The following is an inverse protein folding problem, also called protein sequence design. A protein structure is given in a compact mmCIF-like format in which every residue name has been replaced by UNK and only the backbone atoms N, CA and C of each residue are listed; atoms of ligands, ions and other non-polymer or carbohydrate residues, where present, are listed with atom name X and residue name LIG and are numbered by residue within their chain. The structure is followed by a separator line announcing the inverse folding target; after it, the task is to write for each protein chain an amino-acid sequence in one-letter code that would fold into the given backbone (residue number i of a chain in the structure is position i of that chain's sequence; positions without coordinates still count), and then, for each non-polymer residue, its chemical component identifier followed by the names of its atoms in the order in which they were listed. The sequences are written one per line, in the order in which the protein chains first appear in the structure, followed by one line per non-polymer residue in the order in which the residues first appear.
data_IF_546469391864
#
_entry.id   IF_546469391864
#
_cell.length_a   1.000
_cell.length_b   1.000
_cell.length_c   1.000
_cell.angle_alpha   90.00
_cell.angle_beta   90.00
_cell.angle_gamma   90.00
#
_symmetry.space_group_name_H-M   'P 1'
#
loop_
_entity.id
_entity.type
_entity.pdbx_description
1 polymer ?
#
# COMPACT_ATOMS: atom_id res chain seq x y z
N UNK A 1 -5.83 1.42 -21.49
CA UNK A 1 -7.20 1.44 -20.45
C UNK A 1 -6.94 -0.08 -19.96
N UNK A 2 -6.13 -0.55 -19.58
CA UNK A 2 -5.46 -1.44 -19.11
C UNK A 2 -5.46 -1.35 -17.40
N UNK A 3 -5.28 -0.21 -16.71
CA UNK A 3 -5.03 0.03 -15.48
C UNK A 3 -6.29 -0.17 -14.51
N UNK A 4 -7.79 -0.59 -14.94
CA UNK A 4 -9.00 -0.67 -14.13
C UNK A 4 -9.31 -2.12 -13.92
N UNK A 5 -7.97 -3.41 -14.21
CA UNK A 5 -8.38 -4.74 -13.45
C UNK A 5 -8.20 -4.99 -12.17
N UNK A 6 -8.85 -5.32 -11.34
CA UNK A 6 -8.57 -5.96 -9.96
C UNK A 6 -8.18 -7.17 -10.31
N UNK A 7 -6.28 -7.09 -10.81
CA UNK A 7 -5.52 -8.46 -10.52
C UNK A 7 -5.43 -9.20 -9.13
N UNK A 8 -5.63 -8.66 -8.29
CA UNK A 8 -5.44 -9.12 -6.60
C UNK A 8 -6.13 -8.12 -6.19
N UNK A 9 -6.42 -9.17 -4.79
CA UNK A 9 -7.72 -8.65 -3.58
C UNK A 9 -7.22 -9.06 -2.16
N UNK A 10 -6.64 -8.49 -1.12
CA UNK A 10 -6.01 -8.36 -0.10
C UNK A 10 -7.43 -8.05 0.81
N UNK A 11 -7.43 -8.70 1.76
CA UNK A 11 -8.44 -8.12 3.11
C UNK A 11 -8.22 -8.68 4.31
N UNK A 12 -9.56 -8.23 5.00
CA UNK A 12 -10.07 -8.99 6.28
C UNK A 12 -11.03 -8.91 6.85
N UNK A 13 -12.04 -9.06 7.60
CA UNK A 13 -13.60 -8.79 7.50
C UNK A 13 -14.25 -7.30 7.44
N UNK A 14 -13.07 -6.30 7.19
CA UNK A 14 -13.73 -4.86 7.22
C UNK A 14 -12.87 -4.25 5.92
N UNK A 15 -12.06 -4.53 6.02
CA UNK A 15 -11.08 -4.00 4.61
C UNK A 15 -10.79 -4.63 3.61
N UNK A 16 -11.05 -4.65 2.33
CA UNK A 16 -10.86 -4.91 1.23
C UNK A 16 -10.16 -4.16 0.07
N UNK A 17 -8.76 -4.31 -0.32
CA UNK A 17 -7.61 -3.46 -0.93
C UNK A 17 -7.82 -4.36 -2.40
N UNK A 18 -7.90 -3.55 -3.77
CA UNK A 18 -7.45 -4.14 -4.84
C UNK A 18 -6.85 -3.48 -5.46
N UNK A 19 -5.47 -4.14 -6.01
CA UNK A 19 -4.30 -3.86 -6.71
C UNK A 19 -4.22 -4.79 -7.95
N UNK A 20 -3.51 -3.83 -8.79
CA UNK A 20 -3.40 -3.82 -9.93
C UNK A 20 -2.41 -5.14 -10.64
N UNK A 21 -1.94 -5.57 -11.62
CA UNK A 21 -0.81 -6.85 -11.30
C UNK A 21 0.40 -6.26 -11.58
N UNK A 22 1.00 -5.04 -10.93
CA UNK A 22 1.82 -4.02 -11.18
C UNK A 22 2.19 -3.80 -9.44
N UNK A 23 1.18 -3.94 -8.92
CA UNK A 23 1.07 -3.59 -7.01
C UNK A 23 0.10 -2.68 -7.05
N UNK A 24 0.09 -1.77 -8.02
CA UNK A 24 -0.87 -0.45 -7.71
C UNK A 24 -1.91 -0.49 -6.77
N UNK A 25 -2.05 0.47 -5.97
CA UNK A 25 -3.61 0.10 -5.07
C UNK A 25 -4.98 1.23 -6.09
N UNK A 26 -5.73 0.47 -6.29
CA UNK A 26 -6.72 0.71 -7.22
C UNK A 26 -8.24 0.96 -6.44
N UNK A 27 -8.33 0.36 -5.29
CA UNK A 27 -9.56 0.43 -4.38
C UNK A 27 -9.46 0.11 -3.26
N UNK A 28 -10.06 0.49 -2.71
CA UNK A 28 -9.84 0.67 -0.47
C UNK A 28 -11.34 0.61 0.04
N UNK A 29 -11.95 -0.08 0.15
CA UNK A 29 -13.41 -0.39 0.56
C UNK A 29 -13.71 -0.83 2.22
N UNK A 30 -14.68 -0.07 2.89
CA UNK A 30 -14.73 -0.12 4.06
C UNK A 30 -16.09 0.23 4.52
N UNK A 31 -17.16 -0.38 5.46
CA UNK A 31 -16.45 -1.24 6.60
C UNK A 31 -16.72 -2.99 5.52
N UNK A 32 -17.21 -2.81 4.90
CA UNK A 32 -17.47 -3.98 3.83
C UNK A 32 -17.20 -4.27 2.27
N UNK A 33 -17.45 -4.97 1.52
CA UNK A 33 -16.33 -5.49 0.31
C UNK A 33 -17.28 -4.45 -1.08
N UNK A 34 -18.72 -4.77 -0.56
CA UNK A 34 -20.24 -3.98 -1.45
C UNK A 34 -20.38 -2.30 -0.58
N UNK A 35 -19.06 -2.15 -0.10
CA UNK A 35 -19.97 -0.77 0.40
C UNK A 35 -18.91 0.52 0.04
N UNK A 36 -18.43 1.47 0.89
CA UNK A 36 -18.13 2.78 -0.18
C UNK A 36 -16.83 2.49 -0.20
N UNK A 37 -16.09 2.93 -1.71
CA UNK A 37 -14.82 3.16 -1.94
C UNK A 37 -14.50 4.58 -2.04
N UNK A 38 -13.10 4.01 -1.23
CA UNK A 38 -12.39 5.53 -1.17
C UNK A 38 -11.20 6.32 -1.99
N UNK A 39 -10.47 5.16 -2.85
CA UNK A 39 -9.50 5.99 -3.22
C UNK A 39 -10.19 6.03 -4.64
N UNK A 40 -9.62 7.25 -5.46
CA UNK A 40 -9.50 8.16 -6.56
C UNK A 40 -8.26 6.84 -7.45
N UNK A 41 -7.04 7.49 -6.86
CA UNK A 41 -5.82 7.40 -7.07
C UNK A 41 -4.80 7.07 -5.77
N UNK A 42 -4.01 6.18 -5.98
CA UNK A 42 -2.85 6.48 -4.92
C UNK A 42 -1.49 5.74 -5.46
N UNK A 43 -0.64 6.32 -6.24
CA UNK A 43 0.49 6.81 -6.81
C UNK A 43 1.76 6.43 -5.58
N UNK A 44 2.67 5.69 -6.12
CA UNK A 44 3.53 5.45 -5.31
C UNK A 44 4.71 5.92 -6.42
N UNK A 45 5.70 6.88 -5.67
CA UNK A 45 6.80 7.35 -6.57
C UNK A 45 8.49 7.17 -6.13
N UNK A 46 9.30 7.39 -6.63
CA UNK A 46 10.11 6.98 -5.95
C UNK A 46 11.19 8.46 -6.86
N UNK A 47 11.82 9.41 -6.17
CA UNK A 47 13.04 9.82 -6.55
C UNK A 47 14.53 9.56 -6.56
N UNK A 48 14.88 9.17 -7.42
CA UNK A 48 16.41 8.17 -7.43
C UNK A 48 17.36 9.63 -8.11
N UNK A 49 18.16 10.05 -7.25
CA UNK A 49 19.26 10.94 -6.84
C UNK A 49 18.54 12.00 -7.74
N UNK A 50 19.13 12.67 -8.52
CA UNK A 50 18.35 13.93 -9.09
C UNK A 50 17.31 13.60 -10.47
N UNK A 51 17.24 12.70 -10.97
CA UNK A 51 15.97 12.24 -11.64
C UNK A 51 14.30 12.65 -11.39
N UNK A 52 13.52 12.76 -12.43
CA UNK A 52 12.38 13.12 -12.30
C UNK A 52 11.99 11.52 -11.12
N UNK A 53 10.25 12.18 -11.03
CA UNK A 53 9.73 10.71 -10.31
C UNK A 53 9.81 9.68 -11.43
N UNK A 54 10.00 8.40 -10.62
CA UNK A 54 9.79 7.22 -11.24
C UNK A 54 8.13 6.54 -10.29
N UNK A 55 7.38 6.61 -11.13
CA UNK A 55 6.30 5.92 -10.72
C UNK A 55 6.42 4.36 -10.43
N UNK A 56 6.46 3.56 -9.33
CA UNK A 56 6.79 2.71 -8.84
C UNK A 56 6.08 1.64 -9.35
N UNK A 57 4.72 1.79 -10.41
CA UNK A 57 3.86 0.69 -10.49
C UNK A 57 3.31 1.21 -11.77
N UNK A 58 3.67 2.34 -12.38
CA UNK A 58 3.74 2.58 -13.81
C UNK A 58 5.36 3.08 -14.92
N UNK A 59 6.60 2.72 -14.83
CA UNK A 59 7.65 3.19 -15.49
C UNK A 59 7.80 1.68 -16.58
N UNK A 60 8.12 2.21 -17.50
CA UNK A 60 8.47 1.49 -18.80
C UNK A 60 9.37 0.72 -18.91
N UNK A 61 10.25 1.04 -17.37
CA UNK A 61 11.79 0.77 -16.99
C UNK A 61 11.04 -0.43 -15.76
N UNK A 62 10.51 -0.76 -15.53
CA UNK A 62 10.20 -1.87 -14.28
C UNK A 62 9.38 -3.34 -14.86
N UNK A 63 9.95 -4.49 -14.73
CA UNK A 63 9.02 -5.72 -14.71
C UNK A 63 8.47 -5.50 -13.69
N UNK A 64 7.82 -6.67 -13.68
CA UNK A 64 6.74 -7.15 -12.24
C UNK A 64 6.31 -8.38 -12.27
N UNK A 65 6.52 -8.93 -11.22
CA UNK A 65 6.38 -10.30 -10.94
C UNK A 65 5.35 -10.49 -9.53
N UNK A 66 4.02 -10.73 -9.60
CA UNK A 66 3.25 -10.67 -8.52
C UNK A 66 2.34 -11.90 -8.40
N UNK A 67 2.70 -12.42 -7.20
CA UNK A 67 2.68 -13.80 -6.27
C UNK A 67 1.16 -13.66 -4.76
N UNK A 68 1.03 -14.11 -4.48
CA UNK A 68 0.52 -14.86 -2.87
C UNK A 68 1.58 -15.59 -2.48
N UNK A 69 1.73 -14.98 -1.21
CA UNK A 69 2.01 -16.34 -0.25
C UNK A 69 1.17 -17.28 -0.01
N UNK A 70 1.61 -18.51 0.04
CA UNK A 70 0.81 -19.41 -0.28
C UNK A 70 0.16 -19.91 1.33
N UNK A 71 -1.00 -20.49 0.58
CA UNK A 71 -2.20 -20.51 2.00
C UNK A 71 -2.56 -19.19 2.46
N UNK A 72 -2.24 -18.46 1.86
CA UNK A 72 -2.53 -16.31 2.53
C UNK A 72 -3.20 -15.89 1.40
N UNK A 73 -3.28 -14.37 2.22
CA UNK A 73 -4.24 -13.13 1.56
C UNK A 73 -2.95 -12.30 1.25
N UNK A 74 -1.46 -12.70 1.74
CA UNK A 74 -0.76 -11.49 1.41
C UNK A 74 -0.06 -11.89 0.10
N UNK A 75 0.12 -10.24 -0.09
CA UNK A 75 0.61 -9.90 -2.24
C UNK A 75 1.84 -9.95 -2.04
N UNK A 76 2.80 -10.58 -2.96
CA UNK A 76 4.24 -10.12 -2.92
C UNK A 76 4.04 -9.37 -4.19
N UNK A 77 4.95 -8.29 -4.88
CA UNK A 77 4.97 -7.77 -5.87
C UNK A 77 6.20 -7.36 -6.13
N UNK A 78 7.61 -8.21 -6.96
CA UNK A 78 8.86 -8.06 -7.23
C UNK A 78 8.71 -6.78 -8.23
N UNK A 79 9.35 -5.92 -8.11
CA UNK A 79 9.39 -4.85 -9.25
C UNK A 79 11.26 -4.44 -9.54
N UNK A 80 11.39 -4.97 -10.49
CA UNK A 80 12.79 -4.49 -11.14
C UNK A 80 12.79 -3.04 -12.03
N UNK A 81 13.46 -2.13 -11.75
CA UNK A 81 13.91 -1.23 -12.88
C UNK A 81 15.27 -1.12 -13.33
N UNK A 82 14.83 -1.16 -14.54
CA UNK A 82 16.29 -1.98 -15.09
C UNK A 82 17.08 -1.03 -15.41
N UNK A 83 16.72 0.61 -15.22
CA UNK A 83 17.72 1.43 -15.74
C UNK A 83 18.37 2.03 -14.38
N UNK A 84 17.97 2.02 -13.22
CA UNK A 84 18.53 2.08 -12.18
C UNK A 84 19.42 1.17 -11.44
N UNK A 85 18.61 -0.39 -12.24
CA UNK A 85 19.06 -1.42 -11.20
C UNK A 85 18.53 -1.09 -9.72
N UNK A 86 17.69 -0.92 -9.98
CA UNK A 86 16.75 -1.15 -8.02
C UNK A 86 15.75 -2.16 -8.15
N UNK A 87 16.38 -3.35 -7.26
CA UNK A 87 15.15 -4.27 -6.91
C UNK A 87 14.23 -4.06 -5.51
N UNK A 88 13.19 -3.53 -6.15
CA UNK A 88 12.67 -3.93 -5.05
C UNK A 88 10.99 -5.02 -4.79
N UNK A 89 10.75 -5.43 -3.53
CA UNK A 89 9.88 -6.85 -3.01
C UNK A 89 8.95 -5.85 -2.24
N UNK A 90 8.01 -5.79 -2.56
CA UNK A 90 6.34 -4.71 -2.15
C UNK A 90 5.89 -5.80 -1.58
N UNK A 91 5.12 -5.91 -0.38
CA UNK A 91 4.32 -7.13 0.32
C UNK A 91 3.39 -6.38 1.09
N UNK A 92 2.17 -6.77 0.38
CA UNK A 92 0.88 -6.20 1.34
C UNK A 92 -0.02 -7.19 1.68
N UNK A 93 -0.77 -6.49 2.58
CA UNK A 93 -1.62 -7.32 3.54
C UNK A 93 -2.23 -6.38 4.55
N UNK A 94 -3.87 -7.27 5.15
CA UNK A 94 -4.16 -6.20 6.26
C UNK A 94 -4.27 -6.67 7.04
N UNK A 95 -4.00 -6.17 8.64
CA UNK A 95 -3.55 -6.80 9.97
C UNK A 95 -5.30 -7.63 10.01
N UNK A 96 -4.82 -8.56 10.36
CA UNK A 96 -6.24 -8.99 10.90
C UNK A 96 -7.26 -8.83 11.82
N UNK A 97 -6.80 -7.79 13.19
CA UNK A 97 -7.43 -6.99 13.97
C UNK A 97 -7.46 -5.51 14.03
N UNK A 98 -7.15 -5.39 12.38
CA UNK A 98 -6.90 -3.48 12.68
C UNK A 98 -7.59 -3.23 11.36
N UNK A 99 -7.96 -2.21 11.09
CA UNK A 99 -8.03 -1.86 9.68
C UNK A 99 -7.08 -1.15 9.40
N UNK A 100 -5.95 -1.45 8.89
CA UNK A 100 -4.59 -1.12 8.36
C UNK A 100 -4.11 -2.16 7.15
N UNK A 101 -3.78 -1.59 6.23
CA UNK A 101 -3.34 -2.16 4.91
C UNK A 101 -1.84 -1.53 5.21
N UNK A 102 -1.14 -2.69 5.29
CA UNK A 102 0.25 -2.72 5.20
C UNK A 102 0.92 -2.77 4.04
N UNK A 103 2.21 -1.94 3.66
CA UNK A 103 2.44 -1.74 2.64
C UNK A 103 4.16 -1.79 2.86
N UNK A 104 5.10 -2.98 2.96
CA UNK A 104 6.11 -2.82 2.61
C UNK A 104 6.95 -2.97 1.50
N UNK A 105 8.12 -1.88 1.33
CA UNK A 105 8.59 -2.02 0.48
C UNK A 105 10.23 -2.46 0.89
N UNK A 106 11.10 -3.22 0.36
CA UNK A 106 12.21 -3.72 0.80
C UNK A 106 13.23 -3.28 -0.47
N UNK A 107 14.20 -2.62 -0.55
CA UNK A 107 14.75 -1.77 -1.92
C UNK A 107 16.12 -2.42 -1.80
N UNK A 108 16.87 -3.13 -2.92
CA UNK A 108 18.32 -3.73 -2.58
C UNK A 108 18.88 -2.67 -4.06
N UNK A 109 20.33 -2.47 -3.76
CA UNK A 109 20.29 -1.18 -4.93
C UNK A 109 21.47 -2.72 -5.80
N UNK A 110 21.10 -2.86 -6.60
CA UNK A 110 22.11 -3.99 -7.52
C UNK A 110 23.14 -3.22 -8.86
N UNK A 111 22.89 -1.90 -8.74
CA UNK A 111 23.82 -0.98 -9.17
C UNK A 111 24.68 -0.74 -8.40
N UNK A 112 25.94 -0.27 -9.38
CA UNK A 112 27.64 -0.10 -8.96
C UNK A 112 27.74 1.63 -8.18
N UNK A 113 26.31 2.05 -8.10
CA UNK A 113 26.71 3.39 -7.55
C UNK A 113 25.71 3.57 -6.29
N UNK A 114 25.83 4.59 -5.55
CA UNK A 114 25.64 5.05 -4.50
C UNK A 114 23.96 5.84 -4.94
N UNK A 115 22.76 4.89 -4.79
CA UNK A 115 21.46 5.86 -4.71
C UNK A 115 20.74 6.31 -3.67
N UNK A 116 20.70 7.70 -3.99
CA UNK A 116 19.39 8.64 -3.03
C UNK A 116 18.35 8.09 -3.44
N UNK A 117 17.62 7.79 -2.40
CA UNK A 117 16.15 7.58 -3.08
C UNK A 117 15.69 8.13 -2.07
N UNK A 118 14.14 9.20 -2.33
CA UNK A 118 13.09 9.32 -1.67
C UNK A 118 12.02 8.75 -2.13
N UNK A 119 11.00 8.69 -1.05
CA UNK A 119 9.37 7.63 -1.61
C UNK A 119 8.41 8.78 -1.41
N UNK A 120 7.95 9.08 -2.27
CA UNK A 120 6.74 9.82 -2.83
C UNK A 120 5.20 9.42 -2.33
N UNK A 121 4.51 9.65 -1.58
CA UNK A 121 3.13 9.00 -1.95
C UNK A 121 1.91 10.27 -2.56
N UNK A 122 1.38 10.10 -3.71
CA UNK A 122 0.35 11.41 -3.87
C UNK A 122 -0.82 10.11 -4.37
N UNK A 123 -2.02 10.80 -3.37
CA UNK A 123 -3.02 10.23 -3.38
C UNK A 123 -4.37 11.26 -3.42
N UNK A 124 -5.30 10.69 -3.58
CA UNK A 124 -6.90 11.47 -3.98
C UNK A 124 -7.75 10.44 -3.39
N UNK A 125 -8.76 11.06 -3.07
CA UNK A 125 -9.99 9.94 -2.29
C UNK A 125 -10.91 10.66 -3.80
N UNK A 126 -11.92 10.00 -3.69
CA UNK A 126 -13.30 10.21 -4.19
C UNK A 126 -14.17 10.83 -3.79
N UNK A 127 -13.99 11.93 -4.61
CA UNK A 127 -15.21 12.91 -4.19
C UNK A 127 -16.72 12.46 -5.12
N UNK A 128 -17.62 13.67 -4.03
CA UNK A 128 -18.83 13.44 -4.86
C UNK A 128 -19.24 14.92 -4.48
N UNK A 129 -20.17 15.34 -5.49
CA UNK A 129 -21.08 16.57 -5.01
C UNK A 129 -21.42 17.19 -3.76
N UNK A 130 -21.74 15.85 -2.82
CA UNK A 130 -21.82 16.13 -1.59
C UNK A 130 -20.89 16.20 -0.31
N UNK A 131 -19.77 15.53 -1.12
CA UNK A 131 -18.77 15.24 -0.35
C UNK A 131 -17.40 15.98 -0.61
N UNK A 132 -17.14 16.91 0.47
CA UNK A 132 -15.35 17.59 0.40
C UNK A 132 -14.36 16.67 1.13
N UNK A 133 -13.48 16.59 0.24
CA UNK A 133 -12.02 15.62 1.17
C UNK A 133 -11.48 16.96 1.57
N UNK A 134 -10.94 16.78 3.18
CA UNK A 134 -9.99 17.84 3.38
C UNK A 134 -9.02 17.11 3.51
N UNK A 135 -7.80 17.68 3.64
CA UNK A 135 -6.01 16.94 4.06
C UNK A 135 -6.11 17.83 5.20
N UNK A 136 -5.26 17.26 6.35
CA UNK A 136 -4.59 17.24 7.56
C UNK A 136 -3.01 16.78 7.77
N UNK A 137 -1.91 17.42 7.97
CA UNK A 137 -1.17 16.47 8.72
C UNK A 137 -1.02 16.67 9.78
N UNK A 138 -1.05 15.68 10.85
CA UNK A 138 -0.96 15.52 12.00
C UNK A 138 0.02 14.59 12.76
N UNK A 139 0.41 14.58 13.92
CA UNK A 139 1.59 13.40 14.20
C UNK A 139 2.38 12.63 12.99
N UNK A 140 3.27 13.40 12.18
CA UNK A 140 3.55 12.61 11.11
C UNK A 140 2.66 11.95 9.80
N UNK A 141 1.40 11.69 10.16
CA UNK A 141 0.93 11.32 8.80
C UNK A 141 -0.40 12.20 8.40
N UNK A 142 -0.47 11.63 6.97
CA UNK A 142 -1.63 12.57 6.24
C UNK A 142 -2.99 11.58 6.38
N UNK A 143 -3.80 12.61 6.92
CA UNK A 143 -5.27 12.09 7.14
C UNK A 143 -5.88 12.70 6.11
N UNK A 144 -6.75 12.67 5.03
CA UNK A 144 -7.22 12.50 4.13
C UNK A 144 -8.98 12.24 4.64
N UNK A 145 -9.83 13.23 4.84
CA UNK A 145 -11.48 12.79 5.46
C UNK A 145 -12.33 13.59 4.65
N UNK A 146 -13.41 12.75 4.69
CA UNK A 146 -14.66 13.31 4.03
C UNK A 146 -16.02 12.96 5.15
N UNK A 147 -16.29 13.47 5.44
CA UNK A 147 -17.31 13.18 6.18
C UNK A 147 -17.23 12.54 7.70
N UNK A 148 -17.55 11.19 7.56
CA UNK A 148 -17.77 10.12 8.14
C UNK A 148 -16.49 9.09 8.39
N UNK A 149 -15.68 9.71 7.88
CA UNK A 149 -14.81 8.56 7.71
C UNK A 149 -13.26 9.32 6.78
N UNK A 150 -12.40 8.87 7.23
CA UNK A 150 -10.50 9.21 7.25
C UNK A 150 -9.84 7.97 6.78
N UNK A 151 -9.14 8.31 5.26
CA UNK A 151 -7.99 7.43 5.46
C UNK A 151 -7.03 8.16 5.63
N UNK A 152 -6.04 7.56 6.95
CA UNK A 152 -4.81 7.86 7.05
C UNK A 152 -3.56 7.10 6.41
N UNK A 153 -2.57 8.17 6.02
CA UNK A 153 -1.13 7.25 5.17
C UNK A 153 -0.39 8.09 5.92
N UNK A 154 0.70 6.78 6.47
CA UNK A 154 2.22 7.17 7.75
C UNK A 154 2.79 5.92 7.77
N UNK A 155 3.77 6.19 7.81
CA UNK A 155 5.19 5.00 7.94
C UNK A 155 5.73 5.62 9.87
N UNK A 156 6.41 4.98 9.87
CA UNK A 156 7.26 5.09 11.26
C UNK A 156 8.49 6.21 11.54
N UNK A 157 8.79 6.32 9.61
CA UNK A 157 9.64 7.18 9.50
C UNK A 157 9.09 8.59 9.73
N UNK A 158 9.59 10.00 9.76
CA UNK A 158 9.37 10.81 9.80
C UNK A 158 9.08 11.64 8.35
N UNK A 159 8.13 12.17 8.05
CA UNK A 159 8.18 12.93 6.87
C UNK A 159 9.05 14.36 6.84
N UNK A 160 9.08 14.10 5.51
CA UNK A 160 10.13 15.02 4.99
C UNK A 160 10.20 16.19 4.32
N UNK A 161 8.85 15.74 3.68
CA UNK A 161 7.70 17.11 2.49
C UNK A 161 6.36 17.06 2.66
N UNK A 162 5.64 17.84 2.94
CA UNK A 162 4.22 17.48 2.38
C UNK A 162 3.48 18.39 1.74
N UNK A 163 2.39 17.83 1.04
CA UNK A 163 1.49 19.05 0.29
C UNK A 163 0.08 18.67 0.05
N UNK A 164 -0.94 19.63 0.69
CA UNK A 164 -2.09 19.29 0.68
C UNK A 164 -3.00 20.22 -0.76
N UNK A 165 -3.49 19.57 -1.65
CA UNK A 165 -4.11 20.48 -2.42
C UNK A 165 -2.87 20.88 -3.87
N UNK A 166 -3.36 20.61 -4.93
CA UNK A 166 -2.37 21.16 -6.43
C UNK A 166 -1.07 20.59 -6.28
N UNK A 167 -0.80 19.16 -5.65
CA UNK A 167 0.03 18.95 -5.51
C UNK A 167 0.82 18.33 -6.95
N UNK A 168 0.04 17.75 -8.08
CA UNK A 168 -0.21 17.23 -9.23
C UNK A 168 0.73 18.11 -10.57
N UNK A 169 1.37 19.19 -9.77
CA UNK A 169 2.30 20.13 -11.08
C UNK A 169 3.82 20.33 -10.73
N UNK A 170 3.97 19.62 -9.26
CA UNK A 170 5.10 19.70 -8.82
C UNK A 170 5.44 18.14 -8.70
N UNK A 171 4.68 16.97 -8.61
CA UNK A 171 5.20 15.95 -8.00
C UNK A 171 6.26 15.12 -9.32
N UNK A 172 5.79 15.53 -10.64
CA UNK A 172 6.88 15.20 -11.54
C UNK A 172 8.19 15.36 -11.24
N UNK A 173 8.44 16.41 -11.00
CA UNK A 173 9.99 16.97 -10.39
C UNK A 173 10.71 16.36 -9.02
N UNK A 174 9.40 15.84 -8.28
CA UNK A 174 9.77 15.27 -7.10
C UNK A 174 10.02 16.50 -6.44
N UNK A 175 9.38 17.70 -6.31
CA UNK A 175 9.51 19.03 -5.36
C UNK A 175 7.99 18.53 -5.42
N UNK A 176 7.51 18.64 -3.62
CA UNK A 176 6.51 18.50 -2.98
C UNK A 176 6.41 19.80 -1.87
N UNK A 177 5.76 20.73 -2.34
CA UNK A 177 5.74 21.96 -1.01
C UNK A 177 6.41 22.17 0.28
N UNK A 178 6.24 23.14 0.66
CA UNK A 178 6.82 22.76 1.82
C UNK A 178 5.13 23.45 2.97
N UNK A 179 5.34 21.97 3.46
CA UNK A 179 4.42 22.08 4.88
C UNK A 179 2.84 22.93 4.92
N UNK A 180 2.21 22.89 3.84
CA UNK A 180 0.54 22.65 3.87
C UNK A 180 0.11 21.66 4.81
N UNK A 181 -0.28 22.03 6.32
CA UNK A 181 -0.51 21.35 6.94
C UNK A 181 -2.06 21.24 7.10
N UNK A 182 -3.12 21.56 6.64
CA UNK A 182 -4.33 21.81 6.37
C UNK A 182 -4.70 22.44 5.23
N UNK A 183 -5.73 21.58 4.52
CA UNK A 183 -6.46 21.89 3.35
C UNK A 183 -7.67 21.12 3.33
N UNK A 184 -8.44 22.19 2.08
CA UNK A 184 -9.23 21.12 1.20
C UNK A 184 -9.27 21.04 0.23
N UNK A 185 -8.74 19.91 0.32
CA UNK A 185 -8.16 19.01 -0.86
C UNK A 185 -8.61 18.46 -1.63
N UNK A 186 -8.29 17.91 -3.18
CA UNK A 186 -8.75 17.19 -4.30
C UNK A 186 -7.73 16.15 -4.21
N UNK A 187 -6.21 16.29 -3.95
CA UNK A 187 -5.38 15.74 -4.02
C UNK A 187 -3.95 16.14 -3.00
N UNK A 188 -3.44 15.06 -2.72
CA UNK A 188 -2.39 15.72 -1.37
C UNK A 188 -0.90 14.40 -1.86
N UNK A 189 -0.20 15.19 -1.40
CA UNK A 189 1.29 14.67 -1.22
C UNK A 189 2.28 13.86 -0.31
N UNK A 190 2.84 13.41 0.34
CA UNK A 190 3.77 13.05 1.78
C UNK A 190 4.97 12.45 0.90
N UNK A 191 6.24 12.65 1.47
CA UNK A 191 7.40 12.01 0.93
C UNK A 191 8.10 11.98 2.00
N UNK A 192 9.25 10.74 2.04
CA UNK A 192 10.30 10.00 3.07
C UNK A 192 11.22 9.98 2.77
N UNK A 193 12.26 10.56 3.38
CA UNK A 193 13.60 10.17 2.83
C UNK A 193 14.59 8.79 3.29
N UNK A 194 14.70 7.94 2.32
CA UNK A 194 14.94 6.78 2.38
C UNK A 194 16.24 6.63 2.35
N UNK A 195 17.00 7.49 2.18
CA UNK A 195 18.79 8.10 2.30
C UNK A 195 19.43 7.46 0.92
N UNK A 196 20.68 7.20 1.11
CA UNK A 196 22.12 6.82 0.54
C UNK A 196 21.61 5.48 0.65
N UNK A 197 21.43 4.74 -0.37
CA UNK A 197 21.40 3.10 -0.39
C UNK A 197 22.74 2.71 -1.46
N UNK A 198 23.98 2.25 -0.63
CA UNK A 198 25.23 1.54 -1.35
C UNK A 198 24.79 0.42 -2.36
N UNK A 199 26.23 0.87 -3.01
CA UNK A 199 25.75 -0.97 -3.68
C UNK A 199 25.60 -2.23 -2.85
N UNK A 200 24.81 -3.00 -3.39
CA UNK A 200 24.57 -4.27 -2.69
C UNK A 200 23.68 -4.03 -1.21
N UNK A 201 23.87 -2.61 -0.78
CA UNK A 201 22.73 -2.59 0.24
C UNK A 201 21.35 -2.39 0.16
N UNK A 202 20.63 -2.65 1.32
CA UNK A 202 19.45 -3.33 1.17
C UNK A 202 18.50 -1.70 2.27
N UNK A 203 17.39 -1.25 1.97
CA UNK A 203 16.95 -0.82 2.80
C UNK A 203 15.26 -1.15 2.97
N UNK A 204 14.76 -1.34 4.02
CA UNK A 204 12.91 -1.61 4.13
C UNK A 204 12.09 -0.36 4.54
N UNK A 205 11.49 -0.05 3.76
CA UNK A 205 10.62 0.73 4.14
C UNK A 205 8.80 0.59 4.31
N UNK A 206 8.04 1.04 5.88
CA UNK A 206 6.87 0.57 5.75
C UNK A 206 5.82 1.33 5.43
N UNK A 207 4.94 1.62 4.86
CA UNK A 207 3.84 2.14 5.24
C UNK A 207 2.46 1.91 5.24
N UNK A 208 1.70 2.42 6.25
CA UNK A 208 0.20 1.72 6.71
C UNK A 208 -0.77 3.23 6.04
N UNK A 209 -2.14 2.33 5.74
CA UNK A 209 -2.91 3.10 5.22
C UNK A 209 -4.17 2.29 5.90
N UNK A 210 -4.24 3.36 7.18
CA UNK A 210 -5.54 3.35 8.30
C UNK A 210 -6.68 4.15 7.66
N UNK A 211 -7.83 3.16 8.08
CA UNK A 211 -9.20 3.82 7.85
C UNK A 211 -10.27 4.07 9.16
N UNK A 212 -10.54 5.27 9.30
CA UNK A 212 -11.25 4.73 10.48
C UNK A 212 -12.44 5.71 10.35
N UNK A 213 -13.75 5.55 11.28
CA UNK A 213 -15.19 5.74 11.23
C UNK A 213 -15.41 7.50 12.10
N UNK A 214 -14.28 7.84 11.85
CA UNK A 214 -14.32 9.08 12.93
C UNK A 214 -14.96 9.24 14.00
N UNK A 215 -15.37 8.19 14.99
CA UNK A 215 -16.39 8.31 16.09
C UNK A 215 -15.64 8.57 17.30
N UNK A 216 -14.46 8.73 17.22
CA UNK A 216 -13.25 8.88 18.41
C UNK A 216 -13.27 10.42 18.09
N UNK A 217 -12.72 11.08 16.91
CA UNK A 217 -12.30 12.20 16.68
C UNK A 217 -11.25 11.92 16.20
N UNK A 218 -9.87 13.35 15.98
CA UNK A 218 -8.87 13.39 15.56
C UNK A 218 -8.10 12.76 16.76
N UNK A 219 -8.30 12.85 18.30
CA UNK A 219 -7.99 12.36 19.46
C UNK A 219 -7.84 10.91 19.14
N UNK A 220 -8.86 10.11 18.54
CA UNK A 220 -8.92 8.42 18.75
C UNK A 220 -7.52 8.32 17.72
N UNK A 221 -8.06 8.95 16.24
CA UNK A 221 -7.06 8.59 15.20
C UNK A 221 -5.71 8.74 15.82
N UNK A 222 -4.96 9.76 16.05
CA UNK A 222 -3.90 9.91 16.59
C UNK A 222 -3.07 8.62 17.88
N UNK A 223 -3.87 8.35 18.66
CA UNK A 223 -3.91 6.92 19.91
C UNK A 223 -3.68 5.74 18.93
N UNK A 224 -4.55 5.72 18.12
CA UNK A 224 -4.61 4.31 17.15
C UNK A 224 -3.38 4.48 16.31
N UNK A 225 -2.76 5.59 15.34
CA UNK A 225 -1.83 5.98 14.87
C UNK A 225 -0.74 5.46 15.84
N UNK A 226 -0.47 6.12 16.93
CA UNK A 226 0.65 5.77 17.73
C UNK A 226 0.73 3.89 18.33
N UNK A 227 -0.56 3.38 18.39
CA UNK A 227 -0.69 2.25 18.43
C UNK A 227 -0.03 0.82 16.93
N UNK A 228 -0.49 2.01 15.91
CA UNK A 228 0.53 0.91 14.37
C UNK A 228 1.45 1.19 14.47
N UNK A 229 2.02 2.56 14.95
CA UNK A 229 3.59 2.67 14.41
C UNK A 229 4.68 1.67 15.88
N UNK A 230 3.69 1.39 16.55
CA UNK A 230 4.48 -0.14 17.48
C UNK A 230 4.42 -1.29 17.35
N UNK A 231 3.44 -1.23 15.97
CA UNK A 231 3.31 -3.00 15.63
C UNK A 231 4.77 -3.45 15.05
N UNK A 232 5.07 -4.84 15.12
CA UNK A 232 6.17 -5.51 14.20
C UNK A 232 5.60 -6.19 12.86
N UNK A 233 6.84 -5.28 12.15
CA UNK A 233 5.70 -5.83 10.93
C UNK A 233 6.09 -7.70 10.94
N UNK A 234 7.08 -8.12 11.25
CA UNK A 234 7.11 -9.70 10.95
C UNK A 234 6.16 -10.29 11.66
N UNK A 235 6.27 -10.10 13.02
CA UNK A 235 5.11 -10.53 14.22
C UNK A 235 3.44 -10.55 13.42
N UNK A 236 3.47 -9.13 12.77
CA UNK A 236 1.58 -9.25 12.27
C UNK A 236 1.54 -10.04 10.71
N UNK A 237 2.84 -9.61 10.08
CA UNK A 237 2.69 -10.78 9.04
C UNK A 237 2.64 -12.25 9.11
N UNK A 238 3.52 -12.98 10.31
CA UNK A 238 3.01 -14.38 10.57
C UNK A 238 1.72 -14.33 11.27
N UNK A 239 1.37 -13.90 12.14
CA UNK A 239 0.03 -13.43 12.80
C UNK A 239 -1.40 -13.65 11.32
N UNK A 240 -0.99 -13.07 10.34
CA UNK A 240 -1.90 -12.96 9.16
C UNK A 240 -1.72 -13.79 8.83
N UNK A 241 -0.54 -14.84 8.34
CA UNK A 241 -0.30 -15.77 7.52
C UNK A 241 -0.85 -17.09 8.29
N UNK A 242 -0.87 -17.43 9.50
CA UNK A 242 -1.28 -17.92 10.54
C UNK A 242 -3.03 -18.33 10.69
N UNK A 243 -3.31 -17.12 10.24
CA UNK A 243 -4.98 -16.70 10.63
C UNK A 243 -5.28 -17.28 9.08
N UNK A 244 -4.75 -16.94 8.20
CA UNK A 244 -5.31 -17.63 6.74
C UNK A 244 -5.25 -19.00 6.32
N UNK A 245 -3.94 -19.50 6.56
CA UNK A 245 -3.93 -20.83 6.74
C UNK A 245 -4.98 -21.70 7.87
N UNK A 246 -5.12 -21.11 8.84
CA UNK A 246 -6.21 -21.76 9.90
C UNK A 246 -7.44 -21.64 8.81
N UNK A 247 -7.74 -20.39 8.59
CA UNK A 247 -9.26 -20.38 7.81
C UNK A 247 -9.16 -21.39 6.80
N UNK A 248 -8.49 -21.49 5.74
CA UNK A 248 -8.20 -22.48 4.57
C UNK A 248 -8.27 -23.87 5.60
N UNK A 249 -8.28 -24.21 6.39
CA UNK A 249 -8.12 -25.93 6.85
C UNK A 249 -9.47 -25.88 7.34
N UNK A 250 -9.85 -24.70 8.11
CA UNK A 250 -11.46 -24.94 8.72
C UNK A 250 -12.27 -24.78 7.79
N UNK A 251 -11.94 -24.88 6.02
CA UNK A 251 -13.44 -25.07 5.36
C UNK A 251 -12.63 -26.10 4.20
N UNK A 252 -11.81 -26.88 4.38
CA UNK A 252 -11.30 -28.04 3.35
C UNK A 252 -12.50 -28.72 3.51
N UNK A 253 -13.48 -28.71 3.17
CA UNK A 253 -14.79 -29.42 3.04
C UNK A 253 -14.41 -30.16 1.49
N UNK A 254 -13.66 -29.82 0.58
CA UNK A 254 -13.82 -30.43 -0.43
C UNK A 254 -12.30 -31.42 -0.72
N UNK A 255 -12.01 -32.33 0.07
CA UNK A 255 -10.59 -33.18 -0.49
C UNK A 255 -11.17 -33.68 -2.10
N UNK A 256 -10.78 -32.47 -2.33
CA UNK A 256 -10.21 -33.16 -4.11
C UNK A 256 -8.63 -33.94 -4.29
N UNK A 257 -9.14 -35.21 -4.30
CA UNK A 257 -8.40 -36.55 -4.62
C UNK A 257 -7.49 -36.16 -5.66
N UNK A 258 -6.74 -34.99 -5.94
CA UNK A 258 -6.41 -34.59 -6.80
C UNK A 258 -4.67 -35.32 -6.71
N UNK A 259 -4.35 -35.95 -7.86
CA UNK A 259 -3.26 -36.66 -7.83
C UNK A 259 -1.91 -35.19 -8.15
N UNK A 260 -1.04 -35.80 -7.70
CA UNK A 260 0.62 -35.29 -7.73
C UNK A 260 0.83 -33.99 -8.85
N UNK A 261 0.28 -33.40 -9.59
CA UNK A 261 0.39 -32.96 -11.05
C UNK A 261 0.49 -31.12 -10.92
N UNK A 262 1.36 -30.55 -12.30
CA UNK A 262 1.42 -29.22 -11.94
C UNK A 262 -0.32 -28.76 -12.62
N UNK A 263 -1.06 -29.45 -13.01
CA UNK A 263 -2.25 -28.87 -13.37
C UNK A 263 -3.17 -28.95 -11.97
N UNK A 264 -3.17 -29.80 -11.32
CA UNK A 264 -3.89 -29.83 -10.39
C UNK A 264 -3.33 -29.07 -9.19
N UNK A 265 -2.07 -29.07 -8.74
CA UNK A 265 -1.24 -28.06 -7.72
C UNK A 265 -2.47 -26.56 -7.88
N UNK A 266 -2.38 -26.24 -9.21
CA UNK A 266 -2.57 -24.87 -10.30
C UNK A 266 -4.50 -24.67 -9.87
N UNK A 267 -4.93 -25.77 -9.83
CA UNK A 267 -6.47 -26.27 -9.48
C UNK A 267 -6.52 -25.70 -8.09
N UNK A 268 -5.96 -26.35 -7.30
CA UNK A 268 -6.13 -26.59 -5.80
C UNK A 268 -5.90 -25.03 -5.26
N UNK A 269 -4.90 -23.93 -6.15
CA UNK A 269 -4.20 -22.61 -5.78
C UNK A 269 -5.24 -21.94 -6.04
N UNK A 270 -6.05 -22.13 -7.21
CA UNK A 270 -7.22 -21.18 -7.63
C UNK A 270 -8.39 -21.52 -6.79
N UNK A 271 -8.93 -22.85 -6.07
CA UNK A 271 -10.02 -23.32 -5.18
C UNK A 271 -10.17 -22.49 -3.90
N UNK A 272 -8.60 -22.51 -3.41
CA UNK A 272 -7.96 -21.80 -2.01
C UNK A 272 -8.67 -20.56 -2.14
N UNK A 273 -7.74 -19.85 -3.44
CA UNK A 273 -7.89 -18.37 -3.50
C UNK A 273 -9.09 -18.44 -3.47
N UNK A 274 -10.65 -18.48 -4.34
CA UNK A 274 -11.40 -18.54 -4.13
C UNK A 274 -12.11 -18.60 -2.79
N UNK A 275 -11.59 -19.27 -1.76
CA UNK A 275 -12.07 -19.17 -0.46
C UNK A 275 -11.68 -18.22 0.51
N UNK A 276 -10.10 -17.77 -0.03
CA UNK A 276 -9.83 -16.50 0.74
C UNK A 276 -10.48 -15.11 0.35
N UNK A 277 -11.18 -14.67 -0.79
CA UNK A 277 -11.71 -13.89 -1.51
C UNK A 277 -13.47 -13.47 -1.15
#
# INVERSE_FOLDING_TARGET
MEKYFNDAIIGNENITASLTKNGELLRLLYPYTDYKQFIDFYHIGLKINDSNIVYLHDDINNVYNQYYLEGTNILNTEILNTYFKLKILQTDFVCIKENVLVRRFKFVNENVIDLNLNLLVHSKLITTDNNQVSGLIQNDALLQYMHDYSVCTFSKDKLLSTQINNTKSNIFEGQIGDKDYVGMSTDSSISYDLNILKPNEEKTFELYIYIDDNKNGLYGIDKTIERIRKIDFKTEQENTKKYWQKYLKSHDGLNLNLTDNLRNKKIEEIYNRKILL
#
